data_IF_207972470179
#
_entry.id   IF_207972470179
#
_cell.length_a   1.000
_cell.length_b   1.000
_cell.length_c   1.000
_cell.angle_alpha   90.00
_cell.angle_beta   90.00
_cell.angle_gamma   90.00
#
_symmetry.space_group_name_H-M   'P 1'
#
loop_
_entity.id
_entity.type
_entity.pdbx_description
1 polymer ?
#
# COMPACT_ATOMS: atom_id res chain seq x y z
N UNK A 1 -21.43 -2.18 36.55
CA UNK A 1 -20.30 -3.03 36.53
C UNK A 1 -19.75 -2.81 35.26
N UNK A 2 -20.31 -3.39 34.27
CA UNK A 2 -19.86 -3.98 33.25
C UNK A 2 -19.61 -3.16 32.09
N UNK A 3 -20.56 -1.96 32.37
CA UNK A 3 -20.57 -0.85 31.46
C UNK A 3 -19.49 -0.11 32.17
N UNK A 4 -19.13 -0.05 33.02
CA UNK A 4 -17.50 0.67 33.48
C UNK A 4 -16.04 0.13 33.07
N UNK A 5 -16.26 -1.51 32.56
CA UNK A 5 -15.15 -2.24 32.73
C UNK A 5 -15.07 -1.48 31.19
N UNK A 6 -16.26 -1.89 29.95
CA UNK A 6 -16.31 -1.46 28.82
C UNK A 6 -15.63 0.00 28.05
N UNK A 7 -16.13 1.22 29.14
CA UNK A 7 -15.05 2.06 28.62
C UNK A 7 -13.76 2.36 29.46
N UNK A 8 -13.56 1.35 30.53
CA UNK A 8 -11.83 1.60 30.53
C UNK A 8 -11.54 0.41 29.60
N UNK A 9 -11.80 -0.41 28.89
CA UNK A 9 -11.43 -1.40 28.12
C UNK A 9 -11.24 -0.15 26.37
N UNK A 10 -12.76 1.06 25.92
CA UNK A 10 -12.22 1.48 25.22
C UNK A 10 -11.34 2.60 25.42
N UNK A 11 -11.01 3.10 27.26
CA UNK A 11 -9.96 3.92 27.17
C UNK A 11 -8.68 3.85 27.37
N UNK A 12 -8.65 2.66 27.54
CA UNK A 12 -7.11 1.61 27.36
C UNK A 12 -6.76 1.52 26.07
N UNK A 13 -7.20 1.05 25.28
CA UNK A 13 -7.07 1.47 23.64
C UNK A 13 -7.17 2.18 23.14
N UNK A 14 -7.48 3.49 23.83
CA UNK A 14 -7.51 4.94 23.18
C UNK A 14 -6.16 5.66 23.79
N UNK A 15 -5.73 5.43 24.61
CA UNK A 15 -4.46 5.77 26.05
C UNK A 15 -3.62 4.86 24.72
N UNK A 16 -3.47 3.95 24.41
CA UNK A 16 -2.81 3.19 23.58
C UNK A 16 -2.20 1.91 24.64
N UNK A 17 -2.71 1.76 25.46
CA UNK A 17 -2.28 0.05 26.54
C UNK A 17 -3.53 -1.16 25.43
N UNK A 18 -4.20 -0.80 24.73
CA UNK A 18 -4.64 -1.82 24.08
C UNK A 18 -4.09 -3.16 23.38
N UNK A 19 -3.44 -4.14 23.74
CA UNK A 19 -2.88 -5.34 23.50
C UNK A 19 -1.54 -4.76 22.61
N UNK A 20 -0.16 -5.28 23.30
CA UNK A 20 1.03 -5.08 22.94
C UNK A 20 0.92 -5.46 21.59
N UNK A 21 0.88 -4.58 20.38
CA UNK A 21 1.05 -4.79 19.19
C UNK A 21 2.18 -5.88 19.11
N UNK A 22 0.82 -6.80 18.36
CA UNK A 22 1.85 -8.17 18.24
C UNK A 22 3.03 -8.15 17.12
N UNK A 23 4.07 -8.91 16.60
CA UNK A 23 5.31 -8.21 15.86
C UNK A 23 4.50 -8.85 14.50
N UNK A 24 3.42 -8.64 14.29
CA UNK A 24 2.76 -8.63 12.78
C UNK A 24 2.00 -7.71 12.71
N UNK A 25 1.78 -7.50 13.90
CA UNK A 25 0.99 -5.77 13.73
C UNK A 25 1.70 -5.05 13.06
N UNK A 26 3.01 -5.04 14.26
CA UNK A 26 3.77 -3.92 13.84
C UNK A 26 4.13 -4.09 12.25
N UNK A 27 4.67 -5.05 11.72
CA UNK A 27 5.45 -5.07 10.15
C UNK A 27 4.01 -4.62 9.41
N UNK A 28 2.90 -5.31 9.52
CA UNK A 28 1.68 -4.50 8.50
C UNK A 28 1.67 -3.20 8.60
N UNK A 29 1.73 -2.37 9.54
CA UNK A 29 1.89 -1.24 9.57
C UNK A 29 2.89 -0.65 9.17
N UNK A 30 4.49 -0.67 9.32
CA UNK A 30 5.50 -0.63 8.80
C UNK A 30 5.58 -1.09 6.90
N UNK A 31 4.60 -2.26 6.52
CA UNK A 31 4.54 -2.31 5.26
C UNK A 31 3.54 -1.46 4.31
N UNK A 32 2.49 -1.03 5.39
CA UNK A 32 1.19 -0.31 5.06
C UNK A 32 1.60 1.52 4.56
N UNK A 33 2.69 1.79 5.49
CA UNK A 33 3.40 3.27 5.43
C UNK A 33 4.56 2.90 4.00
N UNK A 34 5.24 2.13 4.10
CA UNK A 34 6.01 1.55 2.53
C UNK A 34 5.26 1.68 1.68
N UNK A 35 4.05 0.60 1.53
CA UNK A 35 3.70 0.92 0.05
C UNK A 35 2.95 2.11 -0.21
N UNK A 36 2.45 2.87 0.82
CA UNK A 36 1.26 4.27 0.72
C UNK A 36 2.87 5.32 0.01
N UNK A 37 3.89 5.22 0.43
CA UNK A 37 4.85 6.04 -0.15
C UNK A 37 5.23 5.69 -1.66
N UNK A 38 6.02 4.46 -1.49
CA UNK A 38 5.56 3.90 -3.31
C UNK A 38 4.66 4.56 -4.17
N UNK A 39 3.20 3.68 -3.67
CA UNK A 39 2.39 4.18 -4.52
C UNK A 39 2.19 5.43 -5.04
N UNK A 40 2.69 6.19 -4.40
CA UNK A 40 3.10 7.84 -4.40
C UNK A 40 4.14 8.36 -5.64
N UNK A 41 5.59 7.50 -5.16
CA UNK A 41 6.39 7.42 -6.29
C UNK A 41 5.66 6.90 -7.81
N UNK A 42 4.96 6.15 -7.90
CA UNK A 42 4.81 5.73 -8.99
C UNK A 42 3.43 6.29 -9.53
N UNK A 43 3.15 7.27 -8.83
CA UNK A 43 2.20 8.32 -9.33
C UNK A 43 2.51 9.64 -10.42
N UNK A 44 3.96 9.90 -9.54
CA UNK A 44 5.03 10.97 -9.88
C UNK A 44 5.62 10.46 -11.29
N UNK A 45 5.76 9.01 -11.35
CA UNK A 45 6.88 8.45 -12.41
C UNK A 45 5.98 8.53 -13.67
N UNK A 46 4.97 7.91 -13.17
CA UNK A 46 3.27 8.06 -14.42
C UNK A 46 3.06 9.22 -14.72
N UNK A 47 3.08 10.58 -14.17
CA UNK A 47 3.01 12.10 -14.49
C UNK A 47 4.54 12.22 -15.80
N UNK A 48 5.39 12.10 -14.78
CA UNK A 48 6.83 12.32 -15.52
C UNK A 48 6.92 11.45 -16.82
N UNK A 49 6.62 10.34 -16.90
CA UNK A 49 6.33 9.40 -18.42
C UNK A 49 5.74 10.25 -19.41
N UNK A 50 3.98 10.50 -18.41
CA UNK A 50 2.96 11.00 -19.49
C UNK A 50 3.64 12.88 -19.73
N UNK A 51 4.22 13.54 -18.87
CA UNK A 51 4.39 14.53 -19.49
C UNK A 51 5.98 14.70 -20.75
N UNK A 52 7.12 13.40 -20.39
CA UNK A 52 8.11 13.00 -21.72
C UNK A 52 7.33 12.77 -22.91
N UNK A 53 6.20 12.10 -22.96
CA UNK A 53 5.46 11.48 -23.88
C UNK A 53 5.10 12.87 -24.82
N UNK A 54 4.28 13.54 -24.27
CA UNK A 54 3.69 14.95 -24.93
C UNK A 54 4.71 15.76 -25.00
N UNK A 55 5.66 15.96 -24.65
CA UNK A 55 6.76 16.76 -24.80
C UNK A 55 7.53 16.22 -25.89
N UNK A 56 7.53 15.17 -26.67
CA UNK A 56 8.86 14.49 -26.69
C UNK A 56 8.62 15.14 -28.32
N UNK A 57 7.79 15.67 -29.29
CA UNK A 57 7.73 16.47 -30.89
C UNK A 57 8.04 15.72 -31.33
N UNK A 58 7.60 14.09 -31.61
CA UNK A 58 7.92 13.55 -32.66
C UNK A 58 9.21 12.90 -32.46
N UNK A 59 9.94 13.02 -31.41
CA UNK A 59 11.58 12.38 -31.75
C UNK A 59 10.85 10.89 -31.07
N UNK A 60 11.40 9.65 -31.76
CA UNK A 60 11.06 8.52 -31.42
C UNK A 60 11.91 7.94 -30.29
N UNK A 61 12.92 8.31 -29.89
CA UNK A 61 13.95 8.19 -29.28
C UNK A 61 13.34 8.38 -27.79
N UNK A 62 12.84 9.67 -27.39
CA UNK A 62 11.95 9.97 -26.40
C UNK A 62 10.16 9.41 -26.09
N UNK A 63 9.79 9.32 -26.96
CA UNK A 63 9.00 8.80 -27.33
C UNK A 63 8.71 7.07 -26.62
N UNK A 64 9.51 6.23 -27.38
CA UNK A 64 9.69 4.93 -26.71
C UNK A 64 10.10 4.99 -25.21
N UNK A 65 11.31 6.04 -24.51
CA UNK A 65 11.60 5.98 -23.27
C UNK A 65 10.47 6.42 -22.50
N UNK A 66 9.71 7.47 -22.77
CA UNK A 66 8.41 7.74 -22.78
C UNK A 66 7.33 6.46 -21.72
N UNK A 67 7.04 5.68 -22.93
CA UNK A 67 6.57 4.56 -23.23
C UNK A 67 7.11 3.24 -22.14
N UNK A 68 7.98 3.28 -22.50
CA UNK A 68 8.66 2.42 -21.73
C UNK A 68 8.59 2.39 -19.84
N UNK A 69 8.38 3.99 -19.52
CA UNK A 69 8.61 4.18 -18.58
C UNK A 69 7.25 4.12 -17.81
N UNK A 70 6.23 4.79 -18.71
CA UNK A 70 4.71 4.37 -18.43
C UNK A 70 4.22 2.85 -17.88
N UNK A 71 5.10 1.98 -19.03
CA UNK A 71 5.15 0.48 -18.92
C UNK A 71 5.30 -0.05 -17.63
N UNK A 72 6.75 0.48 -17.41
CA UNK A 72 7.24 -0.02 -15.92
C UNK A 72 6.45 0.67 -15.02
N UNK A 73 6.32 1.63 -15.20
CA UNK A 73 5.51 2.52 -13.42
C UNK A 73 4.04 1.47 -13.32
N UNK A 74 3.04 0.91 -14.58
CA UNK A 74 2.20 0.46 -14.36
C UNK A 74 2.56 -0.76 -14.21
N UNK A 75 3.36 -1.42 -14.75
CA UNK A 75 3.49 -3.01 -13.86
C UNK A 75 3.72 -3.01 -13.17
N UNK A 76 4.93 -2.36 -12.52
CA UNK A 76 4.93 -1.91 -11.22
C UNK A 76 3.73 -1.95 -10.07
N UNK A 77 2.92 -0.94 -10.50
CA UNK A 77 1.77 -0.88 -9.27
C UNK A 77 0.92 -1.77 -9.56
N UNK A 78 0.76 -2.74 -10.40
CA UNK A 78 -0.12 -4.02 -10.53
C UNK A 78 0.48 -4.90 -9.59
N UNK A 79 1.98 -4.97 -9.83
CA UNK A 79 2.65 -6.41 -9.17
C UNK A 79 2.54 -6.21 -7.35
N UNK A 80 2.80 -4.90 -7.30
CA UNK A 80 2.56 -4.31 -5.89
C UNK A 80 1.13 -3.94 -4.91
N UNK A 81 -0.25 -4.03 -6.08
CA UNK A 81 -1.48 -3.99 -5.57
C UNK A 81 -1.53 -5.98 -5.33
N UNK A 82 -0.91 -6.09 -6.22
CA UNK A 82 -1.19 -8.29 -6.49
C UNK A 82 -0.70 -8.48 -5.43
N UNK A 83 0.50 -8.24 -4.99
CA UNK A 83 0.86 -8.71 -3.54
C UNK A 83 0.41 -8.27 -2.12
N UNK A 84 0.04 -6.80 -2.24
CA UNK A 84 -0.98 -7.17 -0.92
C UNK A 84 -2.54 -7.53 -1.24
N UNK A 85 -3.18 -7.75 -1.93
CA UNK A 85 -4.33 -8.28 -1.86
C UNK A 85 -4.25 -9.59 -2.37
N UNK A 86 -2.99 -10.30 -2.32
CA UNK A 86 -2.93 -11.66 -1.93
C UNK A 86 -2.95 -11.96 -0.64
N UNK A 87 -2.15 -10.92 -0.04
CA UNK A 87 -1.25 -11.26 1.48
C UNK A 87 -2.88 -11.31 2.34
N UNK A 88 -3.77 -10.04 1.77
CA UNK A 88 -4.51 -9.72 2.97
C UNK A 88 -5.77 -11.00 2.50
N UNK A 89 -5.92 -11.75 1.28
CA UNK A 89 -6.57 -12.33 0.82
C UNK A 89 -6.21 -13.99 1.75
N UNK A 90 -5.03 -14.13 1.55
CA UNK A 90 -4.41 -15.65 2.63
C UNK A 90 -4.59 -15.32 3.94
N UNK A 91 -4.34 -14.01 4.63
CA UNK A 91 -4.55 -14.16 6.31
C UNK A 91 -5.86 -13.76 6.27
N UNK A 92 -7.05 -13.69 5.64
CA UNK A 92 -8.38 -13.45 5.59
C UNK A 92 -8.74 -14.64 5.49
N UNK A 93 -8.33 -15.83 4.59
CA UNK A 93 -8.71 -17.17 4.71
C UNK A 93 -8.27 -17.54 5.57
N UNK A 94 -7.20 -17.81 6.55
CA UNK A 94 -6.53 -18.52 7.45
C UNK A 94 -7.00 -17.97 8.61
N UNK A 95 -7.75 -16.97 8.92
CA UNK A 95 -8.57 -16.21 10.05
C UNK A 95 -9.80 -16.86 10.23
N UNK A 96 -10.38 -16.87 9.14
CA UNK A 96 -11.97 -17.30 8.58
C UNK A 96 -11.85 -18.95 8.78
N UNK A 97 -11.23 -19.72 8.76
CA UNK A 97 -10.61 -21.25 8.55
C UNK A 97 -10.78 -21.55 10.11
N UNK A 98 -9.96 -20.74 11.16
CA UNK A 98 -9.75 -20.68 12.73
C UNK A 98 -10.73 -20.90 13.45
N UNK A 99 -11.89 -20.50 12.95
CA UNK A 99 -13.42 -20.44 13.79
C UNK A 99 -14.39 -21.28 12.84
#
# INVERSE_FOLDING_TARGET
MDKMMELLEITARAAGFGDPKSIPEIIGAVIGIVLSFVGVIFLILTMYGGFLWMTSAGNEIKVLKAKETLRNSIIGLIIILSAYSITKFVIGVIISSTF
#
